data_IF_028182918936
#
_entry.id   IF_028182918936
#
_cell.length_a   1.000
_cell.length_b   1.000
_cell.length_c   1.000
_cell.angle_alpha   90.00
_cell.angle_beta   90.00
_cell.angle_gamma   90.00
#
_symmetry.space_group_name_H-M   'P 1'
#
loop_
_entity.id
_entity.type
_entity.pdbx_description
1 polymer ?
#
# COMPACT_ATOMS: atom_id res chain seq x y z
N UNK A 1 -7.47 40.59 11.14
CA UNK A 1 -7.49 39.76 9.73
C UNK A 1 -6.45 39.01 9.04
N UNK A 2 -6.16 37.70 9.74
CA UNK A 2 -5.17 36.61 9.41
C UNK A 2 -5.04 36.78 7.89
N UNK A 3 -4.39 36.67 6.98
CA UNK A 3 -4.15 36.61 5.56
C UNK A 3 -4.42 35.15 5.13
N UNK A 4 -5.66 35.12 4.44
CA UNK A 4 -6.33 33.52 4.39
C UNK A 4 -5.52 32.74 4.07
N UNK A 5 -5.31 31.31 4.88
CA UNK A 5 -4.06 30.50 4.41
C UNK A 5 -4.02 30.00 2.89
N UNK A 6 -3.04 30.65 2.06
CA UNK A 6 -3.23 29.88 0.35
C UNK A 6 -3.54 28.53 0.13
N UNK A 7 -4.55 28.17 -0.64
CA UNK A 7 -4.83 26.79 -0.93
C UNK A 7 -3.47 25.50 -0.91
N UNK A 8 -3.60 24.41 -0.02
CA UNK A 8 -2.26 23.48 -0.24
C UNK A 8 -2.74 22.92 -1.51
N UNK A 9 -1.68 23.19 -2.74
CA UNK A 9 -1.58 21.90 -3.87
C UNK A 9 -1.91 20.63 -2.99
N UNK A 10 -2.55 19.66 -3.83
CA UNK A 10 -2.89 18.37 -3.91
C UNK A 10 -1.85 17.87 -4.55
N UNK A 11 -1.28 16.54 -4.97
CA UNK A 11 -0.73 15.59 -5.80
C UNK A 11 -1.03 14.60 -6.00
N UNK A 12 -1.05 13.71 -7.22
CA UNK A 12 -1.39 12.44 -7.15
C UNK A 12 -0.45 11.93 -8.71
N UNK A 13 -0.36 10.56 -8.38
CA UNK A 13 0.63 9.77 -9.60
C UNK A 13 -0.01 8.58 -9.91
N UNK A 14 -0.08 8.27 -11.38
CA UNK A 14 -0.79 6.77 -11.97
C UNK A 14 0.50 6.15 -12.78
N UNK A 15 0.79 5.02 -12.60
CA UNK A 15 1.44 4.23 -13.38
C UNK A 15 0.49 4.12 -15.38
N UNK A 16 -0.85 4.05 -14.68
CA UNK A 16 -1.39 4.03 -16.08
C UNK A 16 -1.68 4.91 -17.15
N UNK A 17 -2.30 6.41 -16.52
CA UNK A 17 -2.43 7.47 -17.33
C UNK A 17 -2.79 8.50 -16.33
N UNK A 18 -2.28 9.93 -16.92
CA UNK A 18 -2.98 11.44 -16.43
C UNK A 18 -4.18 11.51 -16.01
N UNK A 19 -5.05 11.01 -16.73
CA UNK A 19 -6.42 10.65 -16.21
C UNK A 19 -7.16 9.68 -14.95
N UNK A 20 -6.16 8.21 -15.06
CA UNK A 20 -6.18 8.27 -13.57
C UNK A 20 -5.05 8.35 -12.45
N UNK A 21 -4.74 9.58 -13.02
CA UNK A 21 -4.21 10.38 -11.77
C UNK A 21 -4.65 11.02 -11.40
N UNK A 22 -5.51 11.89 -11.93
CA UNK A 22 -6.83 13.18 -11.34
C UNK A 22 -8.15 12.46 -10.77
N UNK A 23 -8.54 10.90 -11.06
CA UNK A 23 -9.24 10.39 -10.22
C UNK A 23 -8.40 9.96 -9.22
N UNK A 24 -7.05 9.43 -8.96
CA UNK A 24 -6.60 9.11 -7.47
C UNK A 24 -6.35 10.64 -6.89
N UNK A 25 -6.34 11.48 -7.86
CA UNK A 25 -6.81 12.79 -6.73
C UNK A 25 -7.63 12.96 -6.18
N UNK A 26 -8.75 12.99 -7.01
CA UNK A 26 -10.04 13.08 -6.68
C UNK A 26 -10.70 12.16 -5.48
N UNK A 27 -10.16 11.04 -4.98
CA UNK A 27 -10.71 10.04 -4.46
C UNK A 27 -10.35 9.99 -3.13
N UNK A 28 -8.61 10.38 -3.30
CA UNK A 28 -7.70 10.24 -2.32
C UNK A 28 -7.71 11.47 -0.81
N UNK A 29 -7.61 12.73 -2.05
CA UNK A 29 -7.14 13.69 -1.41
C UNK A 29 -8.86 14.57 -1.32
N UNK A 30 -9.65 14.58 -2.73
CA UNK A 30 -10.99 15.05 -2.73
C UNK A 30 -10.49 16.94 -2.52
N UNK A 31 -11.44 16.97 -1.31
CA UNK A 31 -11.75 18.72 -1.08
C UNK A 31 -10.94 18.77 0.31
N UNK A 32 -9.97 17.55 0.80
CA UNK A 32 -8.99 17.62 2.23
C UNK A 32 -8.08 18.94 2.37
N UNK A 33 -8.42 19.31 3.42
CA UNK A 33 -7.16 19.84 4.02
C UNK A 33 -5.86 19.52 4.54
N UNK A 34 -4.60 20.24 4.03
CA UNK A 34 -3.73 19.26 5.20
C UNK A 34 -3.96 18.67 6.71
N UNK A 35 -4.49 19.28 7.10
CA UNK A 35 -4.30 19.01 8.69
C UNK A 35 -5.39 17.73 8.76
N UNK A 36 -6.38 17.49 7.61
CA UNK A 36 -7.55 16.82 7.93
C UNK A 36 -6.63 15.12 6.96
N UNK A 37 -5.91 15.73 5.98
CA UNK A 37 -5.24 14.54 5.65
C UNK A 37 -4.10 13.63 6.12
N UNK A 38 -3.50 14.67 7.36
CA UNK A 38 -2.91 14.61 8.14
C UNK A 38 -3.11 13.48 9.44
N UNK A 39 -4.38 14.09 10.09
CA UNK A 39 -5.36 13.49 10.62
C UNK A 39 -5.25 11.96 10.43
N UNK A 40 -5.97 11.38 9.24
CA UNK A 40 -6.47 10.49 8.69
C UNK A 40 -5.22 9.89 8.43
N UNK A 41 -4.01 9.86 8.21
CA UNK A 41 -3.05 9.13 7.96
C UNK A 41 -2.37 8.86 9.48
N UNK A 42 -2.37 9.49 10.46
CA UNK A 42 -2.45 9.24 11.77
C UNK A 42 -2.93 8.45 12.79
N UNK A 43 -4.13 8.62 12.28
CA UNK A 43 -5.43 7.32 12.38
C UNK A 43 -4.72 5.92 12.26
N UNK A 44 -4.44 6.06 10.31
CA UNK A 44 -4.51 4.79 9.55
C UNK A 44 -3.35 3.85 10.26
N UNK A 45 -1.91 5.01 10.44
CA UNK A 45 -0.86 4.31 11.27
C UNK A 45 -1.04 4.12 12.57
N UNK A 46 -1.78 4.25 13.34
CA UNK A 46 -1.96 4.09 14.85
C UNK A 46 -2.97 2.77 14.72
N UNK A 47 -4.49 2.91 14.15
CA UNK A 47 -4.44 1.56 14.08
C UNK A 47 -3.69 0.26 13.67
N UNK A 48 -2.40 0.20 12.96
CA UNK A 48 -1.69 -0.72 12.36
C UNK A 48 -0.82 -0.67 13.72
N UNK A 49 -0.24 0.17 14.04
CA UNK A 49 0.55 -0.04 14.99
C UNK A 49 -0.16 0.01 16.63
N UNK A 50 -0.96 -0.16 16.95
CA UNK A 50 -1.70 -0.10 18.02
C UNK A 50 -1.84 -1.76 18.04
N UNK A 51 -1.97 -2.58 17.31
CA UNK A 51 -1.87 -4.19 17.27
C UNK A 51 -0.83 -4.91 18.01
N UNK A 52 0.33 -4.22 18.09
CA UNK A 52 1.41 -4.71 19.23
C UNK A 52 1.36 -3.49 20.34
N UNK A 53 1.21 -3.98 21.81
CA UNK A 53 0.99 -3.02 22.87
C UNK A 53 3.07 -3.47 23.45
N UNK A 54 3.22 -2.76 23.83
CA UNK A 54 4.78 -2.54 24.49
C UNK A 54 4.81 -1.76 25.86
N UNK A 55 4.88 -2.61 26.95
CA UNK A 55 4.73 -2.39 28.18
C UNK A 55 6.57 -2.64 28.74
N UNK A 56 6.50 -1.64 29.74
CA UNK A 56 8.11 -1.48 30.23
C UNK A 56 9.36 -1.06 28.91
N UNK A 57 10.16 -0.63 29.60
CA UNK A 57 11.42 -0.61 29.16
C UNK A 57 11.51 1.02 28.86
N UNK A 58 12.93 1.34 29.04
CA UNK A 58 13.11 2.75 28.33
C UNK A 58 11.90 3.54 27.06
N UNK A 59 12.38 5.29 27.00
CA UNK A 59 11.55 5.51 25.84
C UNK A 59 12.22 5.55 24.41
N UNK A 60 14.08 5.02 24.66
CA UNK A 60 14.49 4.91 23.67
C UNK A 60 14.29 3.83 22.90
N UNK A 61 13.99 2.26 24.35
CA UNK A 61 13.57 1.06 23.68
C UNK A 61 12.05 0.89 23.25
N UNK A 62 11.15 1.90 23.34
CA UNK A 62 9.72 1.84 23.14
C UNK A 62 9.77 2.70 21.33
N UNK A 63 10.74 3.90 21.17
CA UNK A 63 11.32 3.74 19.95
C UNK A 63 11.29 3.15 18.81
N UNK A 64 12.61 2.27 19.29
CA UNK A 64 12.97 1.36 18.52
C UNK A 64 12.48 0.42 18.39
N UNK A 65 11.31 -0.02 18.71
CA UNK A 65 10.00 -1.45 18.39
C UNK A 65 9.55 -0.66 17.38
N UNK A 66 8.49 0.59 17.85
CA UNK A 66 7.80 0.74 16.71
C UNK A 66 8.18 1.47 15.78
N UNK A 67 9.52 2.31 15.45
CA UNK A 67 10.57 2.57 14.16
C UNK A 67 10.37 1.04 13.64
N UNK A 68 10.61 0.00 14.23
CA UNK A 68 10.85 -1.29 13.72
C UNK A 68 9.99 -1.57 12.82
N UNK A 69 8.80 -1.66 13.77
CA UNK A 69 7.43 -1.95 12.75
C UNK A 69 7.15 -1.40 11.90
N UNK A 70 6.94 0.15 12.25
CA UNK A 70 6.63 0.96 10.80
C UNK A 70 7.21 0.48 9.55
N UNK A 71 8.71 0.07 9.78
CA UNK A 71 9.72 -0.33 8.54
C UNK A 71 8.71 -1.85 8.07
N UNK A 72 9.01 -2.86 8.47
CA UNK A 72 7.71 -4.06 8.37
C UNK A 72 6.71 -4.31 8.11
N UNK A 73 6.08 -3.04 7.81
CA UNK A 73 4.86 -3.14 7.16
C UNK A 73 4.12 -2.57 6.21
N UNK A 74 5.45 -1.38 5.60
CA UNK A 74 5.54 -1.08 4.14
C UNK A 74 5.86 -1.66 2.85
N UNK A 75 6.61 -2.59 3.00
CA UNK A 75 5.96 -3.83 2.06
C UNK A 75 5.56 -4.88 2.15
N UNK A 76 4.74 -5.67 0.96
CA UNK A 76 5.55 -5.07 -0.69
C UNK A 76 4.26 -3.55 0.01
N UNK A 77 4.25 -2.85 -1.05
CA UNK A 77 3.73 -1.75 -1.92
C UNK A 77 2.46 -2.10 -2.60
N UNK A 78 0.99 -1.65 -2.60
CA UNK A 78 0.11 -1.67 -3.49
C UNK A 78 0.76 -1.47 -4.72
N UNK A 79 0.53 -2.06 -5.95
CA UNK A 79 1.32 -1.36 -7.49
C UNK A 79 -0.13 -1.68 -8.09
N UNK A 80 -1.45 -2.12 -7.62
CA UNK A 80 -2.97 -1.63 -8.48
C UNK A 80 -3.25 -0.21 -7.85
N UNK A 81 -4.42 0.37 -8.82
CA UNK A 81 -4.98 1.45 -8.48
C UNK A 81 -6.24 1.12 -8.59
N UNK A 82 -7.46 1.79 -9.11
CA UNK A 82 -9.15 1.33 -8.57
C UNK A 82 -9.77 2.35 -10.48
N UNK A 83 -9.77 1.61 -11.45
CA UNK A 83 -10.75 2.47 -11.83
C UNK A 83 -11.72 3.25 -11.67
N UNK A 84 -12.33 3.43 -12.57
CA UNK A 84 -13.59 4.73 -12.41
C UNK A 84 -15.00 3.91 -12.19
N UNK A 85 -15.11 2.74 -12.58
CA UNK A 85 -16.25 1.84 -12.15
C UNK A 85 -15.84 0.98 -10.40
N UNK A 86 -14.43 1.15 -10.03
CA UNK A 86 -14.35 0.65 -8.61
C UNK A 86 -13.72 -0.63 -8.35
N UNK A 87 -12.98 -0.71 -9.65
CA UNK A 87 -12.34 -2.08 -9.56
C UNK A 87 -11.24 -2.09 -10.28
N UNK A 88 -10.01 -2.86 -9.52
CA UNK A 88 -8.94 -2.90 -9.25
C UNK A 88 -8.25 -3.28 -10.68
N UNK A 89 -7.15 -2.26 -10.89
CA UNK A 89 -6.65 -2.07 -11.98
C UNK A 89 -5.16 -1.90 -12.33
N UNK A 90 -4.53 -2.61 -12.99
CA UNK A 90 -2.69 -2.36 -12.90
C UNK A 90 -1.68 -1.87 -14.18
N UNK A 91 -0.87 -0.99 -13.81
CA UNK A 91 0.26 -1.56 -15.03
C UNK A 91 0.88 -2.25 -14.84
N UNK A 92 1.08 -3.35 -15.66
CA UNK A 92 1.89 -4.37 -15.38
C UNK A 92 3.37 -4.61 -16.39
N UNK A 93 4.21 -4.07 -15.09
CA UNK A 93 5.78 -3.93 -15.64
C UNK A 93 6.71 -5.22 -16.31
N UNK A 94 6.11 -6.08 -16.67
CA UNK A 94 6.26 -7.12 -17.36
C UNK A 94 6.00 -7.06 -18.86
N UNK A 95 4.72 -6.44 -19.46
CA UNK A 95 4.37 -6.70 -20.70
C UNK A 95 3.99 -5.15 -20.89
N UNK A 96 4.18 -3.91 -20.05
CA UNK A 96 3.59 -3.15 -20.74
C UNK A 96 2.03 -2.21 -20.64
N UNK A 97 1.49 -3.45 -20.46
CA UNK A 97 -0.01 -3.62 -20.32
C UNK A 97 -0.59 -3.16 -19.36
N UNK A 98 -2.12 -2.48 -19.00
CA UNK A 98 -2.98 -2.74 -17.61
C UNK A 98 -3.52 -3.55 -17.89
N UNK A 99 -3.92 -3.89 -16.52
CA UNK A 99 -4.94 -5.11 -16.47
C UNK A 99 -5.56 -5.04 -15.42
N UNK A 100 -6.92 -6.58 -15.10
CA UNK A 100 -7.82 -5.83 -14.26
C UNK A 100 -6.73 -7.26 -13.31
N UNK A 101 -7.38 -6.63 -11.91
CA UNK A 101 -7.34 -7.50 -10.85
C UNK A 101 -5.95 -7.08 -10.29
N UNK A 102 -5.81 -7.06 -9.02
CA UNK A 102 -4.31 -6.72 -8.06
C UNK A 102 -3.47 -7.37 -8.83
N UNK A 103 -1.91 -6.42 -8.64
CA UNK A 103 -0.73 -6.90 -9.01
C UNK A 103 -0.19 -6.89 -7.83
N UNK A 104 0.45 -8.44 -8.07
CA UNK A 104 1.92 -9.04 -7.05
C UNK A 104 2.91 -8.34 -7.38
N UNK A 105 3.86 -7.28 -7.11
CA UNK A 105 5.00 -7.21 -7.36
C UNK A 105 5.91 -8.90 -7.57
N UNK A 106 7.18 -9.11 -8.41
CA UNK A 106 7.58 -10.04 -8.43
C UNK A 106 8.64 -9.77 -7.23
N UNK A 107 8.41 -9.59 -5.91
CA UNK A 107 9.30 -9.86 -4.95
C UNK A 107 9.88 -11.13 -5.27
N UNK A 108 11.21 -10.74 -5.42
CA UNK A 108 12.38 -12.28 -5.82
C UNK A 108 12.40 -13.27 -4.54
N UNK A 109 11.98 -14.15 -5.23
CA UNK A 109 11.50 -15.45 -4.17
C UNK A 109 12.58 -15.09 -2.56
N UNK A 110 12.11 -15.61 -1.80
CA UNK A 110 12.40 -16.57 -0.56
C UNK A 110 13.89 -15.63 -0.28
N UNK A 111 13.77 -14.54 0.44
CA UNK A 111 15.09 -14.07 1.41
C UNK A 111 14.48 -14.56 3.21
N UNK A 112 15.45 -14.52 3.62
CA UNK A 112 15.16 -15.15 4.92
C UNK A 112 14.46 -14.14 5.95
N UNK A 113 14.52 -12.60 6.06
CA UNK A 113 14.51 -11.85 6.34
C UNK A 113 12.97 -11.34 5.98
N UNK A 114 11.86 -12.01 5.03
CA UNK A 114 10.65 -11.97 4.64
C UNK A 114 10.11 -12.69 5.11
N UNK A 115 10.36 -13.75 5.65
CA UNK A 115 9.13 -14.90 6.41
C UNK A 115 8.84 -14.12 7.60
N UNK A 116 9.85 -13.16 8.84
CA UNK A 116 8.93 -12.54 9.76
C UNK A 116 8.29 -11.94 9.69
N UNK A 117 8.47 -11.08 8.39
CA UNK A 117 7.30 -10.08 8.67
C UNK A 117 6.36 -10.23 7.73
N UNK A 118 6.16 -11.46 6.83
CA UNK A 118 4.82 -12.20 6.23
C UNK A 118 4.23 -12.78 7.00
N UNK A 119 4.39 -13.66 8.57
CA UNK A 119 3.87 -14.08 9.38
C UNK A 119 3.18 -12.27 10.74
N UNK A 120 4.04 -11.75 10.36
CA UNK A 120 3.54 -10.26 11.16
C UNK A 120 2.66 -9.51 10.51
N UNK A 121 2.53 -9.91 9.09
CA UNK A 121 1.71 -8.88 8.32
C UNK A 121 0.29 -9.91 8.20
N UNK A 122 0.42 -10.87 8.27
CA UNK A 122 -0.62 -11.89 8.58
C UNK A 122 -1.39 -12.02 9.73
N UNK A 123 -1.24 -11.40 11.08
CA UNK A 123 -1.63 -11.46 12.66
C UNK A 123 -2.02 -10.35 12.48
N UNK A 124 -1.25 -8.95 11.85
CA UNK A 124 -1.77 -7.72 12.09
C UNK A 124 -2.86 -7.86 11.12
N UNK A 125 -2.90 -7.56 9.93
CA UNK A 125 -3.68 -7.29 8.12
C UNK A 125 -4.35 -8.44 7.47
N UNK A 126 -5.00 -9.63 8.45
CA UNK A 126 -5.62 -10.68 7.72
C UNK A 126 -6.40 -10.48 6.25
N UNK A 127 -6.95 -9.52 6.38
CA UNK A 127 -8.10 -8.73 4.92
C UNK A 127 -6.98 -8.43 3.99
N UNK A 128 -5.77 -7.94 4.14
CA UNK A 128 -4.76 -7.40 3.13
C UNK A 128 -4.14 -8.67 2.36
N UNK A 129 -3.90 -9.66 3.01
CA UNK A 129 -3.51 -10.62 2.75
C UNK A 129 -4.37 -11.48 1.47
N UNK A 130 -5.66 -11.34 1.83
CA UNK A 130 -6.69 -11.91 0.42
C UNK A 130 -6.81 -11.21 -0.18
N UNK A 131 -6.14 -10.07 -0.64
CA UNK A 131 -6.08 -9.11 -1.62
C UNK A 131 -4.95 -9.38 -2.80
N UNK A 132 -4.20 -9.69 -1.63
CA UNK A 132 -2.91 -10.41 -2.56
C UNK A 132 -2.84 -11.42 -3.23
N UNK A 133 -2.10 -11.88 -4.72
CA UNK A 133 -2.42 -13.54 -5.05
C UNK A 133 -1.43 -13.90 -4.01
N UNK A 134 -1.97 -15.26 -3.76
CA UNK A 134 -0.86 -16.29 -3.07
C UNK A 134 0.07 -16.37 -3.77
N UNK A 135 1.48 -16.52 -3.25
CA UNK A 135 2.49 -16.54 -3.75
C UNK A 135 2.66 -17.86 -5.02
N UNK A 136 1.91 -19.04 -4.57
CA UNK A 136 1.87 -20.08 -5.01
C UNK A 136 0.37 -19.78 -6.14
N UNK A 137 -0.30 -19.43 -6.38
CA UNK A 137 -1.43 -19.11 -7.26
C UNK A 137 -0.63 -18.35 -8.39
N UNK A 138 0.72 -17.61 -8.23
CA UNK A 138 1.24 -17.12 -9.19
C UNK A 138 2.00 -18.09 -10.14
N UNK A 139 2.40 -19.29 -9.37
CA UNK A 139 3.31 -20.28 -10.07
C UNK A 139 2.35 -21.26 -11.23
N UNK A 140 1.40 -21.59 -10.55
CA UNK A 140 0.50 -22.21 -11.63
C UNK A 140 -0.36 -21.43 -12.68
N UNK A 141 -0.15 -20.03 -12.64
CA UNK A 141 -0.98 -18.83 -13.84
C UNK A 141 -0.07 -18.19 -14.46
N UNK A 142 1.26 -18.55 -14.53
CA UNK A 142 2.00 -17.68 -15.16
C UNK A 142 2.56 -18.34 -16.72
N UNK A 143 1.90 -19.93 -16.42
CA UNK A 143 2.46 -20.61 -17.87
C UNK A 143 1.29 -19.91 -18.81
N UNK A 144 0.03 -19.64 -18.40
CA UNK A 144 -0.81 -19.86 -19.46
C UNK A 144 -1.76 -18.04 -19.62
N UNK A 145 -1.38 -17.39 -19.03
CA UNK A 145 -1.48 -16.06 -19.23
C UNK A 145 -1.28 -14.95 -19.80
N UNK A 146 0.65 -15.13 -19.44
CA UNK A 146 1.37 -13.99 -19.97
C UNK A 146 2.52 -14.48 -21.24
N UNK A 147 2.21 -15.59 -21.52
CA UNK A 147 2.49 -15.64 -23.08
C UNK A 147 1.84 -16.82 -23.48
N UNK A 148 0.77 -16.28 -24.47
CA UNK A 148 0.48 -16.89 -25.70
C UNK A 148 1.97 -17.69 -26.35
N UNK A 149 1.48 -18.81 -26.64
CA UNK A 149 3.01 -19.23 -27.92
C UNK A 149 2.94 -18.82 -29.00
#
# INVERSE_FOLDING_TARGET
MHPGKAPVPGVASSFISPEQAELNLQRELANDDFDTTRARAKAAWNHVLSKVEVEGGSIDQVRTVYSSLYRMVQFPNKMDEVDAAGQPVHWSPYNGKVLPGHCAPRERQENKHQRAGQWLRQALHPRRETELPRADDFIANFSSRCCPA
#
